data_IF_350611281998
#
_entry.id   IF_350611281998
#
_cell.length_a   1.000
_cell.length_b   1.000
_cell.length_c   1.000
_cell.angle_alpha   90.00
_cell.angle_beta   90.00
_cell.angle_gamma   90.00
#
_symmetry.space_group_name_H-M   'P 1'
#
loop_
_entity.id
_entity.type
_entity.pdbx_description
1 polymer ?
#
# COMPACT_ATOMS: atom_id res chain seq x y z
N UNK A 1 -23.34 -10.39 23.07
CA UNK A 1 -23.89 -9.57 23.42
C UNK A 1 -23.06 -7.83 23.74
N UNK A 2 -22.42 -8.34 25.46
CA UNK A 2 -21.22 -6.79 25.31
C UNK A 2 -20.53 -6.50 24.37
N UNK A 3 -19.87 -7.23 23.22
CA UNK A 3 -19.17 -7.29 22.68
C UNK A 3 -19.65 -6.51 21.05
N UNK A 4 -21.04 -6.93 21.20
CA UNK A 4 -21.27 -6.10 20.02
C UNK A 4 -21.97 -5.05 20.85
N UNK A 5 -22.49 -4.93 21.48
CA UNK A 5 -23.32 -3.26 22.22
C UNK A 5 -21.93 -2.35 21.77
N UNK A 6 -20.67 -2.76 22.30
CA UNK A 6 -19.56 -2.19 22.38
C UNK A 6 -18.81 -1.69 20.99
N UNK A 7 -19.01 -2.51 20.05
CA UNK A 7 -18.37 -2.53 18.74
C UNK A 7 -19.39 -1.26 18.24
N UNK A 8 -21.01 -1.67 18.16
CA UNK A 8 -21.99 -0.67 17.71
C UNK A 8 -21.59 1.01 18.15
N UNK A 9 -21.62 0.78 19.54
CA UNK A 9 -21.55 2.19 20.23
C UNK A 9 -20.31 2.57 19.44
N UNK A 10 -19.58 1.93 19.28
CA UNK A 10 -17.94 2.46 19.15
C UNK A 10 -18.05 3.20 17.58
N UNK A 11 -18.41 2.62 16.90
CA UNK A 11 -18.76 2.85 15.15
C UNK A 11 -19.84 4.06 15.22
N UNK A 12 -20.94 3.61 15.88
CA UNK A 12 -22.28 5.33 15.68
C UNK A 12 -22.42 6.05 16.57
N UNK A 13 -21.43 5.70 17.62
CA UNK A 13 -21.22 7.32 18.79
C UNK A 13 -20.98 8.69 18.08
N UNK A 14 -21.94 9.50 18.12
CA UNK A 14 -22.15 11.16 16.95
C UNK A 14 -21.35 10.84 16.12
N UNK A 15 -21.76 9.91 14.75
CA UNK A 15 -22.23 10.03 13.86
C UNK A 15 -23.43 9.30 13.69
N UNK A 16 -23.96 8.41 14.07
CA UNK A 16 -25.60 8.06 13.61
C UNK A 16 -26.35 8.83 12.40
N UNK A 17 -26.60 10.30 12.91
CA UNK A 17 -27.51 10.78 11.79
C UNK A 17 -26.30 11.66 10.73
N UNK A 18 -25.37 11.68 10.93
CA UNK A 18 -24.95 11.89 9.61
C UNK A 18 -24.80 10.93 9.18
N UNK A 19 -24.27 9.62 9.59
CA UNK A 19 -24.37 8.54 8.56
C UNK A 19 -25.98 8.07 7.57
N UNK A 20 -26.44 8.69 8.50
CA UNK A 20 -27.87 7.95 7.95
C UNK A 20 -28.33 9.21 6.25
N UNK A 21 -27.91 10.48 7.12
CA UNK A 21 -28.62 11.84 5.82
C UNK A 21 -27.48 11.08 4.68
N UNK A 22 -25.94 10.57 4.66
CA UNK A 22 -25.12 10.11 3.70
C UNK A 22 -25.38 8.98 2.56
N UNK A 23 -26.04 8.13 3.44
CA UNK A 23 -27.04 6.98 3.06
C UNK A 23 -28.38 7.17 2.34
N UNK A 24 -29.28 7.99 2.86
CA UNK A 24 -30.25 8.67 1.83
C UNK A 24 -29.98 9.30 0.59
N UNK A 25 -28.97 10.25 0.96
CA UNK A 25 -28.11 11.20 -0.16
C UNK A 25 -27.82 10.24 -1.28
N UNK A 26 -26.96 9.26 -0.85
CA UNK A 26 -26.53 8.27 -1.96
C UNK A 26 -27.72 7.51 -2.79
N UNK A 27 -28.77 7.06 -1.73
CA UNK A 27 -29.74 6.26 -2.29
C UNK A 27 -30.81 6.94 -3.23
N UNK A 28 -30.59 8.21 -3.07
CA UNK A 28 -31.90 8.56 -4.29
C UNK A 28 -30.96 9.36 -5.42
N UNK A 29 -29.61 8.80 -5.44
CA UNK A 29 -28.83 9.09 -6.89
C UNK A 29 -28.95 7.31 -7.35
N UNK A 30 -28.21 6.63 -6.34
CA UNK A 30 -28.17 5.19 -6.40
C UNK A 30 -29.51 3.69 -6.50
N UNK A 31 -29.99 3.31 -7.12
CA UNK A 31 -30.92 2.24 -6.69
C UNK A 31 -30.16 1.36 -5.65
N UNK A 32 -30.47 1.03 -4.28
CA UNK A 32 -29.77 0.28 -3.24
C UNK A 32 -29.64 -1.00 -3.82
N UNK A 33 -30.79 -1.97 -4.64
CA UNK A 33 -30.23 -3.00 -5.23
C UNK A 33 -29.13 -3.19 -5.91
N UNK A 34 -28.76 -2.02 -6.28
CA UNK A 34 -27.10 -2.03 -7.30
C UNK A 34 -26.12 -2.16 -6.72
N UNK A 35 -26.24 -1.62 -5.14
CA UNK A 35 -25.27 -1.72 -4.01
C UNK A 35 -25.48 -2.96 -3.63
N UNK A 36 -26.46 -3.49 -3.65
CA UNK A 36 -26.25 -4.72 -2.62
C UNK A 36 -25.97 -5.90 -2.98
N UNK A 37 -25.62 -6.13 -4.73
CA UNK A 37 -24.52 -6.88 -5.43
C UNK A 37 -23.04 -6.66 -4.92
N UNK A 38 -22.77 -5.85 -4.32
CA UNK A 38 -21.50 -5.54 -3.73
C UNK A 38 -20.82 -5.74 -1.92
N UNK A 39 -19.74 -6.73 -2.09
CA UNK A 39 -19.41 -6.53 -0.63
C UNK A 39 -18.73 -5.28 -0.28
N UNK A 40 -18.37 -4.91 1.16
CA UNK A 40 -17.47 -3.74 1.18
C UNK A 40 -16.57 -3.15 0.86
N UNK A 41 -15.39 -4.51 0.28
CA UNK A 41 -14.30 -3.66 -0.72
C UNK A 41 -14.51 -3.58 -2.28
N UNK A 42 -15.57 -4.41 -2.59
CA UNK A 42 -16.08 -4.63 -3.87
C UNK A 42 -16.62 -3.10 -4.36
N UNK A 43 -17.74 -2.31 -3.20
CA UNK A 43 -18.03 -1.34 -3.61
C UNK A 43 -16.85 -0.18 -2.91
N UNK A 44 -16.32 0.07 -2.39
CA UNK A 44 -15.20 0.59 -2.18
C UNK A 44 -14.28 0.90 -3.56
N UNK A 45 -13.98 -0.52 -3.96
CA UNK A 45 -13.14 -0.32 -5.36
C UNK A 45 -14.17 0.70 -6.42
N UNK A 46 -15.49 0.64 -6.46
CA UNK A 46 -16.37 1.09 -7.32
C UNK A 46 -16.14 2.31 -7.22
N UNK A 47 -16.33 3.04 -6.15
CA UNK A 47 -16.33 4.01 -5.78
C UNK A 47 -15.02 5.16 -5.89
N UNK A 48 -14.15 4.37 -5.16
CA UNK A 48 -12.61 5.29 -5.07
C UNK A 48 -11.80 4.78 -6.41
N UNK A 49 -12.41 3.79 -7.36
CA UNK A 49 -11.86 3.47 -8.72
C UNK A 49 -10.65 2.80 -8.29
N UNK A 50 -9.41 2.30 -9.08
CA UNK A 50 -8.51 1.52 -9.15
C UNK A 50 -7.61 2.70 -8.36
N UNK A 51 -6.85 2.60 -7.28
CA UNK A 51 -5.98 3.47 -7.34
C UNK A 51 -4.88 3.27 -7.54
N UNK A 52 -4.58 4.23 -8.88
CA UNK A 52 -3.60 3.77 -9.77
C UNK A 52 -2.30 4.20 -9.24
N UNK A 53 -1.56 3.51 -8.49
CA UNK A 53 -0.19 3.96 -7.88
C UNK A 53 0.55 4.96 -9.49
N UNK A 54 0.71 6.33 -8.60
CA UNK A 54 1.27 7.47 -9.19
C UNK A 54 3.30 6.54 -8.98
N UNK A 55 3.66 6.24 -9.66
CA UNK A 55 5.35 5.80 -9.38
C UNK A 55 6.36 6.97 -9.32
N UNK A 56 6.08 8.15 -10.29
CA UNK A 56 6.39 9.24 -10.40
C UNK A 56 6.32 9.96 -8.94
N UNK A 57 5.42 10.47 -8.71
CA UNK A 57 5.29 10.49 -7.14
C UNK A 57 5.66 9.68 -5.82
N UNK A 58 5.55 8.50 -5.79
CA UNK A 58 6.20 7.62 -5.35
C UNK A 58 7.40 7.70 -5.31
N UNK A 59 8.50 7.73 -6.25
CA UNK A 59 10.38 7.86 -6.45
C UNK A 59 10.55 9.28 -6.29
N UNK A 60 10.00 10.31 -6.36
CA UNK A 60 10.15 11.64 -5.72
C UNK A 60 9.99 11.78 -4.21
N UNK A 61 9.15 10.97 -3.68
CA UNK A 61 8.86 11.05 -2.15
C UNK A 61 9.71 9.40 -1.65
N UNK A 62 10.69 8.99 -2.58
CA UNK A 62 11.24 7.72 -1.67
C UNK A 62 12.67 8.79 -0.98
N UNK A 63 13.01 8.27 0.49
CA UNK A 63 14.60 7.88 0.87
C UNK A 63 15.13 6.98 0.41
N UNK A 64 16.50 7.44 0.27
CA UNK A 64 17.50 6.33 0.00
C UNK A 64 18.86 6.49 1.31
N UNK A 65 19.13 5.14 1.72
CA UNK A 65 20.09 5.00 2.67
C UNK A 65 21.14 3.98 2.08
N UNK A 66 22.49 3.99 3.35
CA UNK A 66 23.23 3.35 2.97
C UNK A 66 24.44 2.90 1.45
N UNK A 67 24.48 4.18 1.17
CA UNK A 67 25.17 4.56 -0.26
C UNK A 67 24.43 4.56 -1.18
N UNK A 68 22.97 4.21 -1.15
CA UNK A 68 21.93 3.65 -2.10
C UNK A 68 21.52 5.47 -2.26
N UNK A 69 20.97 5.85 -3.72
CA UNK A 69 20.39 7.52 -4.03
C UNK A 69 20.00 7.17 -5.78
N UNK A 70 19.09 8.32 -5.88
CA UNK A 70 18.08 7.96 -6.99
C UNK A 70 18.89 7.43 -8.05
N UNK A 71 20.49 8.44 -8.76
CA UNK A 71 20.77 7.32 -9.52
C UNK A 71 21.58 6.02 -9.54
N UNK A 72 21.33 5.47 -8.37
CA UNK A 72 22.47 4.58 -8.15
C UNK A 72 21.57 3.61 -9.33
N UNK A 73 22.41 2.21 -9.89
CA UNK A 73 22.37 1.62 -10.92
C UNK A 73 21.46 0.53 -10.24
N UNK A 74 21.36 -0.17 -9.15
CA UNK A 74 20.36 -1.20 -8.26
C UNK A 74 18.93 -0.41 -8.22
N UNK A 75 18.96 1.24 -8.01
CA UNK A 75 17.82 1.71 -7.65
C UNK A 75 17.30 2.03 -8.93
N UNK A 76 17.49 2.32 -10.07
CA UNK A 76 17.38 2.36 -11.48
C UNK A 76 16.47 1.57 -11.80
N UNK A 77 16.87 0.33 -11.85
CA UNK A 77 16.44 -1.26 -11.76
C UNK A 77 15.35 -1.43 -11.05
N UNK A 78 15.18 -1.06 -10.05
CA UNK A 78 14.07 -1.05 -9.10
C UNK A 78 12.77 -0.34 -9.12
N UNK A 79 12.86 0.82 -9.83
CA UNK A 79 12.00 1.56 -10.59
C UNK A 79 11.80 1.42 -11.48
N UNK A 80 12.64 0.61 -12.78
CA UNK A 80 12.39 0.33 -13.93
C UNK A 80 11.50 -0.92 -13.88
N UNK A 81 11.65 -1.93 -12.34
CA UNK A 81 10.69 -3.41 -12.42
C UNK A 81 9.75 -2.47 -11.59
N UNK A 82 9.23 -1.55 -11.03
CA UNK A 82 8.02 -1.19 -10.90
C UNK A 82 7.17 -0.31 -11.87
N UNK A 83 7.56 0.34 -13.02
CA UNK A 83 7.38 0.45 -14.12
C UNK A 83 6.33 -0.51 -14.54
N UNK A 84 7.29 -1.84 -15.16
CA UNK A 84 6.92 -2.79 -15.81
C UNK A 84 5.71 -3.71 -14.64
N UNK A 85 5.47 -3.63 -13.42
CA UNK A 85 4.72 -4.12 -12.22
C UNK A 85 3.34 -3.25 -12.94
N UNK A 86 2.14 -4.42 -13.28
CA UNK A 86 0.87 -3.62 -12.79
C UNK A 86 0.43 -3.31 -11.63
N UNK A 87 -0.78 -2.79 -11.65
CA UNK A 87 -0.79 -1.90 -10.56
C UNK A 87 -1.35 -2.54 -9.36
N UNK A 88 -1.94 -3.83 -9.38
CA UNK A 88 -2.07 -4.66 -8.60
C UNK A 88 -0.70 -5.68 -8.07
N UNK A 89 0.61 -5.81 -8.55
CA UNK A 89 1.93 -5.77 -8.01
C UNK A 89 2.54 -5.09 -7.10
N UNK A 90 2.05 -3.34 -7.70
CA UNK A 90 2.63 -1.73 -7.06
C UNK A 90 1.92 -1.90 -5.71
N UNK A 91 0.73 -2.21 -6.00
CA UNK A 91 -0.40 -2.00 -4.01
C UNK A 91 0.35 -3.32 -3.37
N UNK A 92 0.39 -4.56 -3.70
CA UNK A 92 1.38 -5.55 -3.11
C UNK A 92 2.28 -4.94 -2.43
N UNK A 93 3.24 -5.00 -3.07
CA UNK A 93 4.92 -3.99 -3.11
C UNK A 93 4.14 -2.90 -2.24
N UNK A 94 3.83 -2.21 -2.27
CA UNK A 94 3.66 -1.29 -1.31
C UNK A 94 2.71 -1.69 0.50
N UNK A 95 1.79 -2.62 0.20
CA UNK A 95 1.43 -3.50 1.48
C UNK A 95 2.62 -3.87 1.97
N UNK A 96 3.54 -4.63 1.27
CA UNK A 96 4.74 -5.42 1.72
C UNK A 96 5.94 -4.30 2.24
N UNK A 97 5.75 -3.44 2.02
CA UNK A 97 7.14 -2.51 2.58
C UNK A 97 5.90 -1.30 3.63
N UNK A 98 4.91 -1.31 3.76
CA UNK A 98 4.24 -0.41 4.51
C UNK A 98 3.41 -0.80 5.53
N UNK A 99 2.85 -2.35 5.45
CA UNK A 99 1.75 -2.79 6.37
C UNK A 99 0.18 -2.36 5.66
N UNK A 100 0.49 -1.46 4.74
CA UNK A 100 -1.16 -1.60 3.66
C UNK A 100 -0.89 -1.33 2.23
N UNK A 101 -2.36 -1.58 1.63
CA UNK A 101 -1.90 -1.01 0.02
C UNK A 101 -2.62 0.67 -0.38
N UNK A 102 -2.99 1.12 1.04
CA UNK A 102 -3.49 2.25 0.81
C UNK A 102 -2.38 3.48 0.47
N UNK A 103 -2.54 4.29 -0.55
CA UNK A 103 -1.63 5.74 -0.22
C UNK A 103 -2.47 6.74 0.19
N UNK A 104 -2.09 7.67 0.70
CA UNK A 104 -2.71 9.05 1.54
C UNK A 104 -3.10 9.79 0.49
N UNK A 105 -4.36 10.25 0.57
CA UNK A 105 -5.24 11.45 -0.18
C UNK A 105 -4.00 12.36 -0.70
N UNK A 106 -3.06 13.04 -0.01
CA UNK A 106 -1.87 13.71 -0.15
C UNK A 106 -0.84 13.29 -0.68
N UNK A 107 -0.67 11.72 -1.59
CA UNK A 107 0.19 11.16 -2.26
C UNK A 107 1.21 10.98 -0.92
N UNK A 108 2.20 10.11 -1.87
CA UNK A 108 3.36 9.71 -0.98
C UNK A 108 4.43 10.55 0.32
N UNK A 109 4.42 11.51 -0.16
CA UNK A 109 4.84 12.83 1.11
C UNK A 109 4.26 12.69 2.25
N UNK A 110 3.05 12.11 2.15
CA UNK A 110 2.19 12.30 3.55
C UNK A 110 2.12 10.91 4.11
N UNK A 111 3.06 9.30 3.83
CA UNK A 111 2.86 8.23 4.32
C UNK A 111 3.06 8.56 6.00
N UNK A 112 2.70 8.13 6.79
CA UNK A 112 2.84 7.66 8.00
C UNK A 112 3.87 6.68 8.51
N UNK A 113 4.76 6.06 9.51
CA UNK A 113 5.00 5.18 9.84
C UNK A 113 4.39 5.34 11.72
N UNK A 114 4.80 3.97 12.37
CA UNK A 114 4.73 3.98 13.93
C UNK A 114 4.77 5.15 14.90
N UNK A 115 5.53 6.19 14.49
CA UNK A 115 5.83 7.30 15.32
C UNK A 115 5.57 8.74 14.61
N UNK A 116 4.83 8.52 13.62
CA UNK A 116 4.31 9.53 12.62
C UNK A 116 4.50 9.69 11.08
N UNK A 117 5.15 11.23 10.90
CA UNK A 117 5.21 11.09 9.79
C UNK A 117 6.44 10.30 8.81
N UNK A 118 6.36 9.15 8.04
CA UNK A 118 7.73 8.54 7.79
C UNK A 118 7.53 8.48 5.98
N UNK A 119 8.62 8.79 5.39
CA UNK A 119 8.64 8.51 3.82
C UNK A 119 8.99 7.25 3.50
N UNK A 120 8.51 6.52 2.83
CA UNK A 120 8.91 5.58 2.38
C UNK A 120 10.35 5.61 2.02
N UNK A 121 11.45 4.17 2.25
CA UNK A 121 12.93 4.88 2.77
C UNK A 121 13.49 2.75 1.68
N UNK A 122 14.66 3.29 1.06
CA UNK A 122 15.05 2.52 0.76
C UNK A 122 16.53 2.25 0.82
N UNK A 123 16.73 1.19 1.73
CA UNK A 123 18.51 1.06 2.58
C UNK A 123 18.69 -0.02 1.74
N UNK A 124 20.35 -0.11 1.30
CA UNK A 124 21.42 -1.10 1.07
C UNK A 124 21.49 -1.78 2.40
N UNK A 125 21.17 -3.07 2.25
CA UNK A 125 21.51 -4.57 3.07
C UNK A 125 21.99 -5.62 2.23
N UNK A 126 22.32 -6.58 3.27
CA UNK A 126 22.59 -8.25 2.75
C UNK A 126 23.87 -8.34 1.29
N UNK A 127 23.55 -9.38 1.00
CA UNK A 127 24.21 -9.83 -0.26
C UNK A 127 23.56 -10.36 -1.76
N UNK A 128 23.78 -10.40 -2.59
CA UNK A 128 23.30 -9.99 -3.99
C UNK A 128 22.33 -11.44 -3.66
N UNK A 129 22.31 -12.71 -3.39
CA UNK A 129 21.88 -13.65 -3.12
C UNK A 129 20.76 -13.62 -2.00
N UNK A 130 20.63 -12.58 -1.14
CA UNK A 130 19.45 -12.65 -0.04
C UNK A 130 17.98 -11.87 -0.93
N UNK A 131 17.05 -12.23 -0.38
CA UNK A 131 15.86 -11.82 -1.05
C UNK A 131 15.78 -10.48 -0.18
N UNK A 132 15.08 -9.41 -0.91
CA UNK A 132 14.36 -8.06 -0.17
C UNK A 132 13.94 -8.28 1.41
N UNK A 133 13.77 -7.45 2.37
CA UNK A 133 12.70 -7.66 3.20
C UNK A 133 12.51 -6.06 3.77
N UNK A 134 11.04 -6.14 4.33
CA UNK A 134 10.36 -5.17 4.91
C UNK A 134 10.40 -4.58 6.01
N UNK A 135 10.63 -3.54 6.46
CA UNK A 135 10.09 -3.34 7.58
C UNK A 135 9.00 -2.27 7.94
N UNK A 136 7.56 -2.48 8.33
CA UNK A 136 6.47 -2.06 7.94
C UNK A 136 6.87 -0.65 9.04
N UNK A 137 6.37 -0.86 10.38
CA UNK A 137 6.81 0.18 11.08
C UNK A 137 7.54 1.53 10.28
N UNK A 138 8.68 1.23 9.73
CA UNK A 138 9.64 2.37 9.04
C UNK A 138 9.32 2.68 7.78
N UNK A 139 8.09 2.22 6.94
CA UNK A 139 8.13 1.96 5.83
C UNK A 139 9.36 1.95 5.03
N UNK A 140 9.91 1.02 5.40
CA UNK A 140 11.29 0.71 4.91
C UNK A 140 11.95 -0.84 4.18
N UNK A 141 12.43 -0.82 3.08
CA UNK A 141 12.63 -1.96 2.12
C UNK A 141 14.43 -1.93 2.21
N UNK A 142 14.70 -2.93 2.82
CA UNK A 142 16.08 -3.62 2.75
C UNK A 142 16.59 -4.46 1.45
N UNK A 143 17.15 -3.57 0.24
CA UNK A 143 17.09 -3.97 -0.84
C UNK A 143 18.97 -4.58 -0.97
N UNK A 144 19.28 -5.72 -1.27
CA UNK A 144 20.65 -5.70 -1.38
C UNK A 144 21.30 -5.85 -3.08
N UNK A 145 22.30 -5.38 -2.81
CA UNK A 145 22.96 -4.90 -4.15
C UNK A 145 22.88 -6.18 -5.34
N UNK A 146 21.74 -6.20 -5.71
CA UNK A 146 21.43 -7.04 -6.96
C UNK A 146 22.79 -6.97 -7.64
N UNK A 147 23.48 -7.74 -8.73
CA UNK A 147 24.20 -7.56 -9.54
C UNK A 147 24.23 -7.18 -10.87
N UNK A 148 22.54 -7.64 -11.44
CA UNK A 148 21.99 -7.52 -12.66
C UNK A 148 20.04 -7.04 -12.68
N UNK A 149 19.86 -6.74 -13.38
CA UNK A 149 17.96 -5.88 -13.50
C UNK A 149 17.07 -7.38 -13.05
N UNK A 150 17.83 -8.54 -14.10
CA UNK A 150 16.71 -9.71 -13.93
C UNK A 150 16.53 -10.31 -12.29
N UNK A 151 17.87 -10.33 -12.51
CA UNK A 151 17.92 -10.63 -10.51
C UNK A 151 17.09 -9.75 -10.12
N UNK A 152 17.27 -8.53 -9.75
CA UNK A 152 16.53 -7.27 -8.99
C UNK A 152 15.07 -8.29 -8.87
N UNK A 153 14.91 -8.25 -10.81
CA UNK A 153 13.14 -8.31 -10.67
C UNK A 153 12.51 -9.39 -10.24
N UNK A 154 13.32 -10.66 -10.14
CA UNK A 154 12.99 -11.99 -10.09
C UNK A 154 12.64 -12.01 -8.36
N UNK A 155 14.07 -11.43 -7.75
CA UNK A 155 13.69 -11.22 -6.57
C UNK A 155 13.06 -10.53 -5.48
N UNK A 156 12.39 -9.38 -6.36
CA UNK A 156 11.72 -8.67 -5.75
C UNK A 156 9.84 -9.10 -6.19
N UNK A 157 9.69 -9.76 -7.07
CA UNK A 157 8.20 -10.50 -7.65
C UNK A 157 8.17 -11.44 -6.21
N UNK A 158 9.41 -12.93 -5.98
CA UNK A 158 9.18 -13.36 -5.26
C UNK A 158 8.58 -12.73 -3.44
N UNK A 159 9.47 -11.86 -3.65
CA UNK A 159 9.39 -11.43 -2.09
C UNK A 159 7.87 -10.46 -2.12
N UNK A 160 7.39 -10.20 -3.50
CA UNK A 160 5.76 -9.15 -3.11
C UNK A 160 4.89 -10.66 -3.45
N UNK A 161 4.84 -11.58 -4.30
CA UNK A 161 3.96 -12.93 -4.27
C UNK A 161 3.96 -13.74 -2.62
N UNK A 162 4.85 -14.17 -2.28
CA UNK A 162 5.41 -14.84 -1.28
C UNK A 162 4.50 -14.38 0.03
N UNK A 163 4.62 -13.28 0.42
CA UNK A 163 4.04 -12.58 1.32
C UNK A 163 2.48 -12.49 1.71
N UNK A 164 1.85 -13.16 0.19
CA UNK A 164 0.34 -13.35 0.34
C UNK A 164 -0.27 -14.04 1.95
N UNK A 165 0.86 -14.92 2.26
CA UNK A 165 0.07 -15.97 3.25
C UNK A 165 -0.09 -14.77 4.56
N UNK A 166 0.17 -13.47 4.71
CA UNK A 166 -0.26 -13.12 6.12
C UNK A 166 -2.01 -11.94 6.17
N UNK A 167 -2.64 -12.38 5.02
CA UNK A 167 -4.07 -11.79 4.91
C UNK A 167 -4.95 -13.11 4.49
N UNK A 168 -4.47 -14.16 4.97
CA UNK A 168 -6.02 -15.30 5.02
C UNK A 168 -6.00 -16.35 6.25
N UNK A 169 -6.09 -15.50 7.28
CA UNK A 169 -7.03 -15.95 8.62
C UNK A 169 -8.23 -15.23 9.10
#
# INVERSE_FOLDING_TARGET
EYLERMVRWRLERGVSEQTESLVRGFYEVIDPRLVGVFDARELELVIAGTLEIDVADWRKNTEYRSGYHDCHPVIQWFWTAIERFDNERRLRLLQFVTGTSSVPYEGFAALRGSNGPRKFCIEKWGKPSSLPRAHTCFNRLDLPPYTSPDMLYEKLLLAVEETSTFGIE
#
